data_IF_576894237484
#
_entry.id   IF_576894237484
#
_cell.length_a   1.000
_cell.length_b   1.000
_cell.length_c   1.000
_cell.angle_alpha   90.00
_cell.angle_beta   90.00
_cell.angle_gamma   90.00
#
_symmetry.space_group_name_H-M   'P 1'
#
loop_
_entity.id
_entity.type
_entity.pdbx_description
1 polymer ?
#
# COMPACT_ATOMS: atom_id res chain seq x y z
N UNK A 1 -2.21 -17.59 47.01
CA UNK A 1 -1.64 -18.23 45.87
C UNK A 1 -0.87 -16.66 44.37
N UNK A 2 -0.03 -16.21 44.55
CA UNK A 2 -0.03 -15.48 44.22
C UNK A 2 0.56 -14.87 42.40
N UNK A 3 0.54 -16.19 41.59
CA UNK A 3 0.42 -16.44 40.49
C UNK A 3 -0.68 -16.39 40.47
N UNK A 4 -2.31 -16.57 40.36
CA UNK A 4 -3.20 -16.48 40.28
C UNK A 4 -4.19 -15.47 40.29
N UNK A 5 -3.45 -14.15 40.46
CA UNK A 5 -3.93 -13.36 41.29
C UNK A 5 -5.14 -12.54 40.48
N UNK A 6 -4.78 -12.34 38.86
CA UNK A 6 -5.08 -12.15 38.04
C UNK A 6 -6.41 -13.26 37.24
N UNK A 7 -6.73 -14.40 38.05
CA UNK A 7 -7.82 -15.74 37.90
C UNK A 7 -7.26 -16.50 36.89
N UNK A 8 -6.05 -16.73 36.30
CA UNK A 8 -4.80 -18.13 35.62
C UNK A 8 -3.60 -18.38 36.13
N UNK A 9 -3.69 -19.47 35.73
CA UNK A 9 -2.17 -20.44 35.76
C UNK A 9 -1.58 -20.61 34.45
N UNK A 10 -0.94 -19.46 33.76
CA UNK A 10 -0.41 -19.95 32.34
C UNK A 10 0.65 -21.12 32.43
N UNK A 11 0.93 -21.46 31.36
CA UNK A 11 2.23 -22.51 31.36
C UNK A 11 3.74 -22.30 32.00
N UNK A 12 4.24 -21.12 31.71
CA UNK A 12 5.28 -20.65 32.91
C UNK A 12 5.19 -20.38 34.64
N UNK A 13 4.14 -20.33 35.06
CA UNK A 13 3.79 -20.11 36.26
C UNK A 13 3.45 -21.49 36.83
N UNK A 14 3.20 -22.75 36.01
CA UNK A 14 2.99 -23.82 36.24
C UNK A 14 4.28 -24.81 35.88
N UNK A 15 5.09 -24.44 35.51
CA UNK A 15 6.73 -24.83 34.90
C UNK A 15 7.21 -25.34 36.70
N UNK A 16 7.07 -24.95 38.10
CA UNK A 16 7.61 -25.62 38.77
C UNK A 16 6.25 -25.53 39.71
N UNK A 17 5.43 -25.58 39.59
CA UNK A 17 4.02 -25.45 40.36
C UNK A 17 3.74 -24.31 40.96
N UNK A 18 2.28 -24.10 41.87
CA UNK A 18 2.13 -22.88 42.51
C UNK A 18 2.53 -22.81 43.61
N UNK A 19 2.85 -21.47 44.49
CA UNK A 19 2.86 -21.12 45.43
C UNK A 19 1.77 -20.58 46.20
N UNK A 20 1.48 -21.79 47.48
CA UNK A 20 -0.18 -21.31 48.33
C UNK A 20 0.68 -20.99 49.47
N UNK A 21 0.52 -19.46 49.92
CA UNK A 21 0.64 -18.61 51.12
C UNK A 21 -0.67 -18.71 51.89
N UNK A 22 -0.43 -19.63 53.08
CA UNK A 22 -1.32 -19.52 54.11
C UNK A 22 -1.44 -19.05 55.39
N UNK A 23 -2.31 -18.18 55.70
CA UNK A 23 -1.61 -17.43 57.06
C UNK A 23 -2.35 -18.22 58.15
N UNK A 24 -1.68 -18.33 59.11
CA UNK A 24 -2.20 -19.41 60.10
C UNK A 24 -3.29 -18.40 61.35
N UNK A 25 -4.34 -18.69 61.83
CA UNK A 25 -5.61 -17.95 62.80
C UNK A 25 -4.62 -18.36 64.11
N UNK A 26 -4.51 -17.10 65.06
CA UNK A 26 -4.44 -17.16 65.97
C UNK A 26 -4.63 -17.83 67.08
N UNK A 27 -3.86 -19.10 67.61
CA UNK A 27 -3.80 -19.92 68.79
C UNK A 27 -3.47 -21.01 67.73
N UNK A 28 -3.02 -21.17 66.21
CA UNK A 28 -2.39 -22.63 65.96
C UNK A 28 -1.03 -22.86 66.32
N UNK A 29 -1.19 -24.05 66.84
CA UNK A 29 -0.02 -24.63 67.60
C UNK A 29 1.16 -25.41 66.24
N UNK A 30 2.43 -25.35 66.87
CA UNK A 30 3.65 -26.46 66.60
C UNK A 30 2.73 -27.87 66.54
N UNK A 31 3.03 -28.47 64.63
CA UNK A 31 2.27 -29.64 64.68
C UNK A 31 0.95 -30.01 64.04
N UNK A 32 0.23 -28.96 64.13
CA UNK A 32 -1.40 -28.53 63.29
C UNK A 32 -0.52 -28.94 62.12
N UNK A 33 -1.89 -29.46 61.27
CA UNK A 33 -1.58 -30.15 59.88
C UNK A 33 -2.53 -29.15 59.36
N UNK A 34 -2.22 -28.94 57.74
CA UNK A 34 -2.56 -27.75 56.62
C UNK A 34 -2.90 -29.10 55.72
N UNK A 35 -3.97 -28.97 55.32
CA UNK A 35 -4.37 -29.47 54.03
C UNK A 35 -4.79 -28.83 52.69
N UNK A 36 -4.15 -28.47 51.82
CA UNK A 36 -4.29 -28.06 50.57
C UNK A 36 -5.32 -29.02 50.14
N UNK A 37 -6.66 -28.85 49.42
CA UNK A 37 -7.54 -29.57 48.22
C UNK A 37 -7.43 -28.90 47.32
N UNK A 38 -7.36 -29.58 46.26
CA UNK A 38 -6.92 -28.93 44.90
C UNK A 38 -7.62 -30.04 43.71
N UNK A 39 -8.94 -28.83 43.89
CA UNK A 39 -10.42 -29.68 42.94
C UNK A 39 -10.16 -29.39 41.27
N UNK A 40 -9.55 -30.08 40.49
CA UNK A 40 -9.44 -30.26 39.14
C UNK A 40 -10.82 -29.68 38.20
N UNK A 41 -10.96 -29.62 36.64
CA UNK A 41 -12.20 -29.67 36.09
C UNK A 41 -12.69 -30.71 35.86
N UNK A 42 -12.52 -32.00 36.22
CA UNK A 42 -13.17 -32.90 35.81
C UNK A 42 -13.59 -33.67 37.27
N UNK A 43 -13.50 -32.24 38.52
CA UNK A 43 -13.97 -33.29 39.85
C UNK A 43 -13.13 -34.03 40.80
N UNK A 44 -11.71 -34.46 40.35
CA UNK A 44 -10.94 -35.23 40.94
C UNK A 44 -10.51 -34.19 42.04
N UNK A 45 -9.83 -34.63 42.89
CA UNK A 45 -9.38 -34.09 43.81
C UNK A 45 -7.54 -34.33 44.53
N UNK A 46 -7.03 -33.71 44.83
CA UNK A 46 -5.60 -34.02 45.03
C UNK A 46 -4.98 -33.19 46.49
N UNK A 47 -4.71 -33.87 47.46
CA UNK A 47 -4.51 -33.29 48.78
C UNK A 47 -2.89 -32.85 48.82
N UNK A 48 -2.61 -31.82 48.91
CA UNK A 48 -0.89 -31.42 49.16
C UNK A 48 -1.30 -30.90 51.01
N UNK A 49 -0.38 -31.83 51.92
CA UNK A 49 -0.14 -31.92 53.31
C UNK A 49 1.03 -30.85 54.11
N UNK A 50 0.69 -30.17 55.05
CA UNK A 50 2.22 -29.70 55.43
C UNK A 50 1.84 -29.80 56.94
N UNK A 51 2.65 -30.16 57.95
CA UNK A 51 2.69 -30.03 59.22
C UNK A 51 3.68 -28.88 59.79
N UNK A 52 3.03 -27.97 60.39
CA UNK A 52 3.16 -26.58 60.96
C UNK A 52 4.30 -26.83 61.90
N UNK A 53 5.36 -25.80 61.59
CA UNK A 53 6.84 -26.15 62.50
C UNK A 53 6.59 -24.63 63.14
N UNK A 54 7.31 -24.95 64.53
CA UNK A 54 7.56 -24.06 65.63
C UNK A 54 7.76 -22.23 65.03
N UNK A 55 8.75 -22.24 63.75
CA UNK A 55 9.42 -21.20 63.15
C UNK A 55 7.76 -20.84 62.99
N UNK A 56 7.38 -21.70 61.63
CA UNK A 56 5.78 -21.11 61.00
C UNK A 56 4.73 -20.71 61.78
N UNK A 57 4.50 -21.19 63.16
CA UNK A 57 4.03 -20.35 64.09
C UNK A 57 4.16 -19.08 64.40
N UNK A 58 5.73 -19.00 65.03
CA UNK A 58 5.98 -17.67 65.35
C UNK A 58 5.77 -16.74 63.90
N UNK A 59 6.17 -17.59 62.39
CA UNK A 59 5.76 -16.18 61.58
C UNK A 59 4.39 -15.87 60.90
N UNK A 60 3.53 -16.78 61.64
CA UNK A 60 1.92 -16.67 61.32
C UNK A 60 1.28 -17.08 60.03
N UNK A 61 2.44 -17.54 59.17
CA UNK A 61 1.86 -18.09 57.52
C UNK A 61 3.09 -19.04 57.32
N UNK A 62 2.16 -20.09 56.70
CA UNK A 62 3.32 -21.34 55.69
C UNK A 62 3.45 -21.01 54.71
N UNK A 63 4.43 -21.45 53.52
CA UNK A 63 4.37 -20.90 52.11
C UNK A 63 4.29 -22.57 51.85
N UNK A 64 3.61 -23.30 50.86
CA UNK A 64 3.32 -24.70 50.73
C UNK A 64 3.19 -24.48 49.10
N UNK A 65 3.89 -25.62 48.56
CA UNK A 65 4.21 -25.87 46.99
C UNK A 65 2.74 -26.86 46.25
N UNK A 66 1.93 -26.61 45.57
CA UNK A 66 0.99 -27.13 45.21
C UNK A 66 1.51 -27.52 43.58
N UNK A 67 2.12 -29.12 43.37
CA UNK A 67 2.72 -29.44 42.22
C UNK A 67 2.22 -29.63 40.89
N UNK A 68 3.02 -29.16 39.77
CA UNK A 68 2.06 -28.97 38.83
C UNK A 68 1.54 -29.69 38.07
N UNK A 69 1.53 -31.02 38.23
CA UNK A 69 0.81 -32.28 38.21
C UNK A 69 -0.72 -32.06 39.26
N UNK A 70 -0.73 -31.77 39.86
CA UNK A 70 -1.95 -31.35 40.61
C UNK A 70 -3.61 -30.54 40.03
N UNK A 71 -2.68 -29.60 38.92
CA UNK A 71 -3.74 -29.00 38.14
C UNK A 71 -3.25 -28.89 36.43
N UNK A 72 -4.50 -29.04 36.28
CA UNK A 72 -4.98 -29.35 34.69
C UNK A 72 -5.68 -28.41 34.29
N UNK A 73 -5.49 -28.34 33.03
CA UNK A 73 -6.14 -27.18 32.18
C UNK A 73 -7.35 -27.25 32.22
N UNK A 74 -8.32 -25.48 32.25
CA UNK A 74 -9.75 -25.82 32.82
C UNK A 74 -9.47 -25.04 34.56
N UNK A 75 -10.77 -25.20 34.73
CA UNK A 75 -11.55 -24.02 35.95
C UNK A 75 -10.77 -25.11 37.09
N UNK A 76 -9.98 -24.68 37.85
CA UNK A 76 -9.61 -25.17 39.02
C UNK A 76 -9.84 -24.63 40.17
N UNK A 77 -9.95 -25.15 41.67
CA UNK A 77 -9.71 -24.62 42.88
C UNK A 77 -9.18 -24.82 43.58
N UNK A 78 -8.55 -24.52 44.94
CA UNK A 78 -7.83 -24.67 45.93
C UNK A 78 -8.90 -24.56 47.22
N UNK A 79 -8.89 -25.26 48.19
CA UNK A 79 -9.52 -24.77 49.49
C UNK A 79 -8.04 -25.38 50.74
N UNK A 80 -8.80 -24.63 51.63
CA UNK A 80 -7.47 -25.53 53.19
C UNK A 80 -8.07 -25.27 53.81
N UNK A 81 -7.88 -26.56 54.55
CA UNK A 81 -8.41 -27.37 55.67
C UNK A 81 -7.25 -27.20 57.02
N UNK A 82 -7.43 -26.72 58.29
CA UNK A 82 -6.29 -26.79 59.47
C UNK A 82 -6.79 -27.75 60.52
N UNK A 83 -6.18 -28.76 60.64
CA UNK A 83 -6.25 -29.38 61.72
C UNK A 83 -5.51 -29.63 62.70
N UNK A 84 -6.07 -29.46 63.97
CA UNK A 84 -5.01 -29.32 65.59
C UNK A 84 -5.48 -30.38 66.26
N UNK A 85 -4.95 -31.38 66.56
CA UNK A 85 -4.59 -32.93 67.18
C UNK A 85 -5.89 -33.22 66.96
N UNK A 86 -7.07 -33.72 67.86
CA UNK A 86 -8.23 -34.45 67.43
C UNK A 86 -9.67 -33.78 66.93
N UNK A 87 -9.39 -32.05 67.01
CA UNK A 87 -10.12 -31.05 66.69
C UNK A 87 -10.86 -31.65 64.88
N UNK A 88 -11.77 -31.53 64.83
CA UNK A 88 -12.71 -31.75 63.16
C UNK A 88 -11.84 -30.59 62.58
N UNK A 89 -10.82 -30.52 61.51
CA UNK A 89 -10.87 -29.55 60.28
C UNK A 89 -11.34 -28.50 60.51
N UNK A 90 -11.30 -27.33 60.33
CA UNK A 90 -12.06 -26.12 59.72
C UNK A 90 -11.30 -25.53 58.30
N UNK A 91 -12.34 -25.61 57.74
CA UNK A 91 -11.65 -24.53 56.25
C UNK A 91 -11.67 -23.11 56.51
N UNK A 92 -10.93 -23.07 55.63
CA UNK A 92 -10.37 -21.58 55.11
C UNK A 92 -11.17 -21.46 53.67
N UNK A 93 -10.65 -20.07 53.18
CA UNK A 93 -11.28 -19.57 52.23
C UNK A 93 -10.96 -20.74 50.78
N UNK A 94 -11.73 -20.76 49.56
CA UNK A 94 -11.60 -21.25 48.48
C UNK A 94 -10.51 -20.30 47.61
N UNK A 95 -9.78 -20.45 46.61
CA UNK A 95 -9.13 -19.81 45.17
C UNK A 95 -9.92 -20.54 44.01
N UNK A 96 -10.26 -19.90 42.95
CA UNK A 96 -10.58 -20.18 41.97
C UNK A 96 -9.58 -19.58 40.69
N UNK A 97 -9.27 -20.25 40.15
CA UNK A 97 -8.56 -20.02 38.76
C UNK A 97 -8.48 -21.22 37.91
N UNK A 98 -8.54 -20.32 36.41
CA UNK A 98 -8.07 -21.36 35.37
C UNK A 98 -6.96 -21.65 34.97
N UNK A 99 -6.53 -22.72 34.90
CA UNK A 99 -5.26 -23.19 34.20
C UNK A 99 -5.04 -23.10 32.52
N UNK A 100 -4.58 -22.50 31.92
CA UNK A 100 -4.02 -22.68 30.99
C UNK A 100 -2.71 -23.05 30.48
N UNK A 101 -2.64 -23.97 29.93
CA UNK A 101 -1.29 -24.16 29.41
C UNK A 101 -0.86 -24.64 27.89
N UNK A 102 -1.92 -24.09 27.28
CA UNK A 102 -1.31 -24.41 25.80
C UNK A 102 -1.35 -22.49 25.47
N UNK A 103 0.05 -22.44 24.43
CA UNK A 103 0.85 -21.63 23.85
C UNK A 103 -0.16 -21.20 22.47
N UNK A 104 -0.22 -20.47 22.39
CA UNK A 104 -0.47 -19.61 20.69
C UNK A 104 0.84 -20.01 19.96
N UNK A 105 0.83 -20.64 19.13
CA UNK A 105 1.87 -21.61 17.92
C UNK A 105 2.23 -22.96 18.16
N UNK A 106 1.94 -23.18 19.71
CA UNK A 106 2.42 -24.41 19.59
C UNK A 106 1.33 -25.50 19.13
N UNK A 107 1.76 -26.12 18.12
CA UNK A 107 1.21 -27.23 17.33
C UNK A 107 1.21 -28.41 17.79
N UNK A 108 1.72 -28.75 18.37
CA UNK A 108 2.22 -30.15 18.70
C UNK A 108 1.87 -30.56 20.24
N UNK A 109 1.64 -29.45 21.01
CA UNK A 109 1.06 -29.66 22.71
C UNK A 109 2.04 -29.92 23.23
N UNK A 110 3.74 -29.44 23.10
CA UNK A 110 5.02 -30.30 23.64
C UNK A 110 5.26 -28.75 24.91
N UNK A 111 4.46 -27.82 24.64
CA UNK A 111 4.80 -26.40 25.45
C UNK A 111 5.67 -26.06 24.84
N UNK A 112 6.17 -25.85 23.65
CA UNK A 112 7.22 -24.86 23.37
C UNK A 112 6.49 -25.02 21.72
N UNK A 113 6.76 -23.05 21.38
CA UNK A 113 6.22 -22.82 20.49
C UNK A 113 6.81 -22.86 18.37
N UNK A 114 6.44 -23.52 18.15
CA UNK A 114 6.61 -23.76 16.78
C UNK A 114 6.68 -23.14 15.73
N UNK A 115 5.56 -22.16 15.96
CA UNK A 115 5.21 -20.91 14.79
C UNK A 115 4.57 -20.00 15.57
N UNK A 116 5.39 -19.05 15.03
CA UNK A 116 5.35 -17.08 15.41
C UNK A 116 4.89 -17.00 13.85
N UNK A 117 3.55 -15.76 14.54
CA UNK A 117 2.95 -14.98 13.51
C UNK A 117 3.81 -14.30 13.15
N UNK A 118 3.52 -14.17 11.38
CA UNK A 118 4.46 -13.36 10.10
C UNK A 118 3.81 -12.02 9.77
N UNK A 119 4.24 -11.42 9.59
CA UNK A 119 3.86 -10.10 8.93
C UNK A 119 4.32 -9.72 7.94
N UNK A 120 3.12 -9.50 6.83
CA UNK A 120 3.30 -9.38 5.15
C UNK A 120 2.77 -7.18 5.39
N UNK A 121 3.18 -6.63 4.48
CA UNK A 121 2.81 -5.43 4.37
C UNK A 121 3.27 -5.33 2.90
N UNK A 122 1.60 -5.56 2.28
CA UNK A 122 1.59 -5.69 0.77
C UNK A 122 1.51 -3.91 0.29
N UNK A 123 1.27 -3.02 0.68
CA UNK A 123 1.73 -1.55 0.41
C UNK A 123 3.23 -1.13 -0.03
N UNK A 124 4.30 -2.14 1.34
CA UNK A 124 5.29 -1.18 1.12
C UNK A 124 5.97 -2.08 0.14
N UNK A 125 5.77 -2.89 -0.99
CA UNK A 125 6.40 -2.84 -2.20
C UNK A 125 7.82 -1.92 -2.33
N UNK A 126 6.91 -0.46 -2.67
CA UNK A 126 7.91 0.25 -3.43
C UNK A 126 7.48 1.03 -2.38
N UNK A 127 7.37 1.46 -1.49
CA UNK A 127 7.01 2.41 -0.19
C UNK A 127 6.05 3.02 -0.25
N UNK A 128 5.68 3.49 1.47
CA UNK A 128 4.51 3.86 2.10
C UNK A 128 4.68 5.65 1.39
N UNK A 129 3.43 5.98 0.70
CA UNK A 129 3.44 7.24 -0.12
C UNK A 129 2.69 8.56 1.43
N UNK A 130 2.33 9.69 1.22
CA UNK A 130 1.50 10.36 1.53
C UNK A 130 -0.24 10.06 1.52
N UNK A 131 -0.44 9.79 0.20
CA UNK A 131 -2.10 9.19 -0.41
C UNK A 131 -2.19 7.86 0.38
N UNK A 132 -1.19 6.35 0.56
CA UNK A 132 -1.65 5.64 1.23
C UNK A 132 -1.47 5.49 2.93
N UNK A 133 -0.75 6.51 3.12
CA UNK A 133 -0.33 6.97 4.70
C UNK A 133 -1.43 6.89 5.24
N UNK A 134 -3.05 7.85 4.52
CA UNK A 134 -4.02 8.78 4.97
C UNK A 134 -5.16 7.47 5.71
N UNK A 135 -5.02 6.25 5.29
CA UNK A 135 -5.65 5.45 5.87
C UNK A 135 -5.33 4.16 6.43
N UNK A 136 -3.87 4.49 6.85
CA UNK A 136 -3.20 3.92 7.66
C UNK A 136 -2.01 3.11 6.94
N UNK A 137 -1.12 2.47 7.43
CA UNK A 137 -0.37 1.02 6.90
C UNK A 137 -0.86 -0.12 7.11
N UNK A 138 -1.77 -1.16 5.82
CA UNK A 138 -2.29 -2.21 6.05
C UNK A 138 -1.43 -3.79 5.70
N UNK A 139 -1.66 -4.09 7.08
CA UNK A 139 -0.86 -5.23 6.89
C UNK A 139 -1.88 -7.05 7.25
N UNK A 140 -1.25 -7.64 6.70
CA UNK A 140 -1.64 -9.02 6.75
C UNK A 140 -0.55 -10.25 7.92
N UNK A 141 -1.30 -10.59 8.75
CA UNK A 141 -0.55 -11.30 9.99
C UNK A 141 -1.18 -12.54 9.90
N UNK A 142 -0.35 -13.88 9.94
CA UNK A 142 -0.59 -15.30 9.37
C UNK A 142 -0.67 -15.63 11.12
N UNK A 143 -1.96 -16.43 11.39
CA UNK A 143 -2.49 -16.70 12.81
C UNK A 143 -2.10 -18.41 12.97
N UNK A 144 -0.72 -18.33 13.89
CA UNK A 144 -0.57 -19.87 14.02
C UNK A 144 -1.10 -20.58 14.93
N UNK A 145 -1.06 -22.19 13.86
CA UNK A 145 -2.03 -22.86 15.24
C UNK A 145 -1.85 -22.43 16.33
N UNK A 146 -2.78 -23.20 17.22
CA UNK A 146 -2.84 -23.65 19.04
C UNK A 146 -3.65 -21.49 19.45
N UNK A 147 -3.51 -20.89 18.53
CA UNK A 147 -4.44 -19.45 18.66
C UNK A 147 -5.47 -19.88 18.93
N UNK A 148 -6.32 -18.98 19.81
CA UNK A 148 -7.61 -18.62 19.47
C UNK A 148 -8.32 -17.63 19.37
N UNK A 149 -9.86 -17.96 19.23
CA UNK A 149 -10.67 -16.86 19.27
C UNK A 149 -10.81 -15.62 20.79
N UNK A 150 -10.39 -14.56 21.28
CA UNK A 150 -10.32 -14.14 22.02
C UNK A 150 -8.67 -13.51 22.69
N UNK A 151 -7.38 -14.09 21.70
CA UNK A 151 -6.40 -13.84 22.10
C UNK A 151 -6.20 -12.62 21.18
N UNK A 152 -4.88 -12.14 21.81
CA UNK A 152 -4.53 -10.84 21.32
C UNK A 152 -3.34 -10.69 20.66
N UNK A 153 -3.74 -10.38 19.30
CA UNK A 153 -2.12 -10.02 18.28
C UNK A 153 -2.09 -8.66 18.45
N UNK A 154 -0.13 -9.11 19.27
CA UNK A 154 -0.14 -7.25 19.20
C UNK A 154 0.95 -7.02 18.16
N UNK A 155 1.25 -5.80 17.52
CA UNK A 155 2.08 -5.33 16.27
C UNK A 155 2.98 -4.37 17.41
N UNK A 156 4.24 -4.71 16.92
CA UNK A 156 4.93 -3.84 17.52
C UNK A 156 5.58 -3.14 16.48
N UNK A 157 5.79 -1.56 16.64
CA UNK A 157 6.10 -0.75 15.07
C UNK A 157 7.24 -0.14 15.41
N UNK A 158 8.58 -0.36 15.19
CA UNK A 158 9.54 0.29 15.67
C UNK A 158 9.88 1.27 14.05
N UNK A 159 9.74 2.57 14.92
CA UNK A 159 10.00 4.24 14.19
C UNK A 159 11.85 3.78 13.88
N UNK A 160 11.77 5.17 12.55
CA UNK A 160 13.37 5.21 12.44
C UNK A 160 14.13 5.72 13.05
N UNK A 161 13.73 6.49 14.68
CA UNK A 161 14.67 6.90 16.14
C UNK A 161 14.56 5.83 16.47
N UNK A 162 14.44 4.32 16.53
CA UNK A 162 14.63 3.40 17.36
C UNK A 162 13.29 3.22 18.08
N UNK A 163 12.06 4.42 18.67
CA UNK A 163 11.18 4.19 19.39
C UNK A 163 9.89 3.36 19.35
N UNK A 164 9.44 2.81 19.85
CA UNK A 164 8.28 1.77 19.66
C UNK A 164 7.08 2.09 19.75
N UNK A 165 6.21 1.52 19.01
CA UNK A 165 4.59 1.50 19.39
C UNK A 165 4.13 0.30 19.27
N UNK A 166 2.39 0.60 19.87
CA UNK A 166 2.24 -1.28 19.99
C UNK A 166 0.61 -0.87 18.67
N UNK A 167 0.04 -1.52 18.46
CA UNK A 167 -1.04 -1.88 17.66
C UNK A 167 -1.66 -3.02 18.14
N UNK A 168 -2.98 -3.31 18.87
CA UNK A 168 -3.57 -4.54 19.45
C UNK A 168 -4.96 -4.88 18.82
N UNK A 169 -4.52 -6.14 19.00
CA UNK A 169 -5.81 -6.52 18.04
C UNK A 169 -6.46 -8.01 18.58
N UNK A 170 -7.70 -7.79 18.74
CA UNK A 170 -8.38 -9.14 19.26
C UNK A 170 -8.94 -10.08 17.84
N UNK A 171 -8.64 -11.34 18.39
CA UNK A 171 -8.76 -12.07 17.06
C UNK A 171 -9.68 -12.95 17.49
N UNK A 172 -10.71 -12.83 16.18
CA UNK A 172 -12.00 -13.59 15.95
C UNK A 172 -12.00 -14.79 15.72
N UNK A 173 -13.23 -15.45 15.55
CA UNK A 173 -12.99 -17.02 15.18
C UNK A 173 -13.08 -17.00 13.81
N UNK A 174 -12.95 -16.03 13.13
CA UNK A 174 -12.96 -16.11 11.66
C UNK A 174 -11.72 -15.59 10.98
N UNK A 175 -10.96 -14.48 11.85
CA UNK A 175 -9.53 -15.03 11.25
C UNK A 175 -8.81 -16.24 11.84
N UNK A 176 -8.99 -17.00 13.19
CA UNK A 176 -8.17 -17.55 13.30
C UNK A 176 -8.61 -19.37 12.44
N UNK A 177 -9.93 -19.45 11.80
CA UNK A 177 -10.32 -20.41 10.93
C UNK A 177 -9.48 -20.00 9.80
N UNK A 178 -9.96 -19.29 9.28
CA UNK A 178 -9.06 -18.42 8.07
C UNK A 178 -7.36 -18.19 8.33
N UNK A 179 -6.46 -18.56 9.05
CA UNK A 179 -5.13 -18.31 9.60
C UNK A 179 -4.82 -17.53 9.30
N UNK A 180 -5.36 -16.14 9.23
CA UNK A 180 -4.94 -14.48 9.03
C UNK A 180 -5.40 -13.92 9.75
N UNK A 181 -5.30 -12.66 9.98
CA UNK A 181 -5.91 -11.56 10.63
C UNK A 181 -5.42 -10.09 9.49
N UNK A 182 -6.10 -9.07 9.19
CA UNK A 182 -5.69 -8.09 8.66
C UNK A 182 -5.85 -7.26 9.59
N UNK A 183 -5.01 -6.22 9.82
CA UNK A 183 -4.71 -5.53 10.88
C UNK A 183 -4.20 -3.94 10.37
N UNK A 184 -4.98 -2.92 10.43
CA UNK A 184 -4.22 -1.28 9.94
C UNK A 184 -3.00 -0.96 10.99
N UNK A 185 -2.12 -0.31 10.52
CA UNK A 185 -1.23 0.62 11.56
C UNK A 185 -2.10 1.96 11.27
N UNK A 186 -2.17 2.84 12.29
CA UNK A 186 -2.47 3.85 12.25
C UNK A 186 -1.90 5.19 12.11
N UNK A 187 -2.13 5.85 10.77
CA UNK A 187 -1.05 7.13 10.64
C UNK A 187 -0.27 7.25 11.35
N UNK A 188 -1.17 7.69 13.47
CA UNK A 188 -0.56 8.15 13.91
C UNK A 188 0.78 7.67 14.68
N UNK A 189 0.89 6.43 14.57
CA UNK A 189 1.53 5.56 14.72
C UNK A 189 2.92 5.65 13.29
N UNK A 190 2.81 6.30 12.53
CA UNK A 190 3.58 6.27 11.33
C UNK A 190 3.97 8.36 11.13
N UNK A 191 5.13 8.27 11.97
CA UNK A 191 4.68 10.14 12.11
C UNK A 191 6.36 10.43 11.42
N UNK A 192 6.61 9.86 10.61
CA UNK A 192 8.20 10.60 10.01
C UNK A 192 8.30 9.31 8.81
N UNK A 193 9.48 10.09 7.86
CA UNK A 193 10.22 9.36 6.88
C UNK A 193 11.34 8.63 7.62
N UNK A 194 11.26 7.52 6.87
CA UNK A 194 12.48 6.84 6.90
C UNK A 194 12.21 4.66 6.90
N UNK A 195 12.79 4.42 7.57
CA UNK A 195 12.77 2.41 7.42
C UNK A 195 11.72 2.40 9.11
N UNK A 196 10.68 1.73 8.95
CA UNK A 196 9.86 1.51 9.56
C UNK A 196 10.27 -0.12 10.24
N UNK A 197 10.16 -0.91 11.10
CA UNK A 197 10.29 -2.21 11.18
C UNK A 197 8.65 -2.76 12.03
N UNK A 198 8.10 -3.91 11.52
CA UNK A 198 7.06 -4.37 12.26
C UNK A 198 7.26 -5.79 12.52
N UNK A 199 6.95 -5.84 13.96
CA UNK A 199 7.04 -7.65 14.48
C UNK A 199 5.55 -7.67 15.23
N UNK A 200 5.33 -9.09 15.06
CA UNK A 200 3.85 -9.39 15.80
C UNK A 200 4.30 -10.51 16.82
N UNK A 201 3.26 -10.40 17.98
CA UNK A 201 2.89 -11.80 18.53
C UNK A 201 1.62 -11.52 19.52
N UNK A 202 1.04 -13.13 19.79
CA UNK A 202 -0.23 -13.24 20.24
C UNK A 202 0.45 -13.96 21.37
N UNK A 203 -0.91 -13.27 22.22
CA UNK A 203 -0.76 -13.68 23.90
C UNK A 203 -2.58 -14.04 23.81
N UNK A 204 -2.39 -15.10 25.06
CA UNK A 204 -3.83 -15.48 25.20
C UNK A 204 -4.44 -14.34 26.08
N UNK A 205 -6.00 -15.14 27.03
CA UNK A 205 -6.22 -14.23 28.15
C UNK A 205 -5.39 -14.66 29.19
N UNK A 206 -4.82 -16.40 29.34
CA UNK A 206 -3.66 -16.38 29.91
C UNK A 206 -2.30 -15.92 30.26
N UNK A 207 -1.86 -15.08 29.83
CA UNK A 207 -0.86 -14.20 29.18
C UNK A 207 0.07 -15.45 29.25
N UNK A 208 -0.07 -16.62 28.00
CA UNK A 208 1.14 -17.42 27.14
C UNK A 208 1.22 -16.92 26.01
N UNK A 209 2.38 -16.97 25.39
CA UNK A 209 2.92 -15.77 24.63
C UNK A 209 3.42 -16.83 22.99
N UNK A 210 2.81 -16.46 22.22
CA UNK A 210 3.40 -16.89 20.81
C UNK A 210 4.93 -17.04 20.48
N UNK A 211 5.59 -16.06 21.51
CA UNK A 211 6.80 -15.41 20.73
C UNK A 211 7.26 -14.35 20.09
N UNK A 212 7.79 -13.34 19.52
CA UNK A 212 7.74 -12.54 18.31
C UNK A 212 8.32 -13.03 17.25
N UNK A 213 7.73 -12.87 16.06
CA UNK A 213 7.49 -13.08 14.97
C UNK A 213 8.49 -12.23 14.17
N UNK A 214 9.61 -12.85 12.98
CA UNK A 214 10.42 -12.17 12.31
C UNK A 214 10.07 -10.62 12.41
N UNK A 215 10.51 -9.64 11.78
CA UNK A 215 10.29 -8.44 11.10
C UNK A 215 9.92 -8.04 9.72
N UNK A 216 8.91 -7.55 9.62
CA UNK A 216 8.51 -6.96 8.20
C UNK A 216 8.95 -5.20 8.22
N UNK A 217 10.20 -5.20 7.45
CA UNK A 217 10.30 -4.06 7.15
C UNK A 217 9.87 -3.14 6.13
N UNK A 218 9.77 -1.97 6.18
CA UNK A 218 9.15 -1.44 5.17
C UNK A 218 9.47 0.48 5.01
N UNK A 219 9.80 1.09 4.20
CA UNK A 219 10.18 2.42 3.64
C UNK A 219 8.98 3.45 4.22
N UNK A 220 8.64 4.91 4.42
CA UNK A 220 7.90 5.78 4.38
C UNK A 220 8.72 6.78 3.70
N UNK A 221 7.80 7.45 2.54
CA UNK A 221 8.12 8.54 2.03
C UNK A 221 6.92 9.43 2.16
N UNK A 222 6.75 10.44 2.81
CA UNK A 222 5.36 11.29 2.10
C UNK A 222 6.50 12.74 1.51
N UNK A 223 6.96 12.86 0.85
CA UNK A 223 7.79 14.03 0.15
C UNK A 223 7.76 13.90 -0.99
N UNK A 224 6.65 14.57 -1.94
CA UNK A 224 6.76 14.71 -3.01
C UNK A 224 8.19 15.64 -3.74
N UNK A 225 8.36 14.89 -4.78
CA UNK A 225 9.88 15.96 -5.51
C UNK A 225 8.97 17.23 -5.88
N UNK A 226 9.86 18.38 -6.34
CA UNK A 226 9.02 19.80 -6.33
C UNK A 226 8.60 19.58 -8.02
N UNK A 227 7.74 21.00 -7.92
CA UNK A 227 7.30 20.82 -9.92
C UNK A 227 8.30 21.14 -10.61
N UNK A 228 8.20 20.18 -11.92
CA UNK A 228 8.75 20.99 -12.99
C UNK A 228 8.34 22.33 -13.27
N UNK A 229 9.10 23.12 -13.63
CA UNK A 229 8.82 24.31 -14.01
C UNK A 229 8.77 24.74 -15.84
N UNK A 230 7.86 24.53 -16.05
CA UNK A 230 7.23 24.31 -17.57
C UNK A 230 7.85 26.27 -18.28
N UNK A 231 8.10 26.04 -19.48
CA UNK A 231 7.73 27.59 -19.81
C UNK A 231 7.86 27.70 -21.63
N UNK A 232 7.02 28.45 -22.13
CA UNK A 232 7.17 28.54 -23.62
C UNK A 232 7.84 29.66 -24.00
N UNK A 233 8.21 28.94 -24.75
CA UNK A 233 9.70 30.02 -25.40
C UNK A 233 9.17 30.66 -27.08
N UNK A 234 10.27 31.91 -27.34
CA UNK A 234 9.89 32.33 -28.27
C UNK A 234 9.61 31.37 -29.50
N UNK A 235 10.44 30.69 -29.56
CA UNK A 235 10.40 29.73 -30.83
C UNK A 235 9.25 29.06 -31.13
N UNK A 236 8.68 28.76 -30.45
CA UNK A 236 7.55 27.85 -30.01
C UNK A 236 7.73 26.97 -29.18
N UNK A 237 9.12 26.65 -28.84
CA UNK A 237 9.45 25.10 -28.03
C UNK A 237 9.05 25.43 -26.70
N UNK A 238 8.66 24.45 -25.68
CA UNK A 238 8.54 24.17 -24.43
C UNK A 238 9.83 24.12 -23.52
N UNK A 239 10.42 24.61 -23.13
CA UNK A 239 10.97 24.35 -22.17
C UNK A 239 10.88 23.97 -20.32
N UNK A 240 11.12 22.18 -20.39
CA UNK A 240 10.54 21.76 -19.01
C UNK A 240 12.61 21.89 -18.11
N UNK A 241 12.24 22.61 -17.03
CA UNK A 241 13.20 22.50 -16.24
C UNK A 241 13.11 21.53 -14.93
N UNK A 242 13.54 20.53 -15.20
CA UNK A 242 13.12 19.31 -14.13
C UNK A 242 13.58 19.75 -12.35
N UNK A 243 13.08 19.51 -11.69
CA UNK A 243 13.15 19.04 -10.22
C UNK A 243 14.83 19.24 -9.54
N UNK A 244 15.28 19.97 -9.13
CA UNK A 244 16.85 19.89 -8.88
C UNK A 244 16.81 19.12 -7.76
N UNK A 245 15.86 18.52 -6.93
CA UNK A 245 15.64 18.03 -5.21
C UNK A 245 15.71 16.87 -6.14
N UNK A 246 15.04 16.25 -7.48
CA UNK A 246 14.96 15.10 -7.67
C UNK A 246 16.07 14.21 -7.21
N UNK A 247 16.06 12.83 -7.42
CA UNK A 247 16.69 11.85 -6.87
C UNK A 247 16.78 10.59 -8.15
N UNK A 248 17.60 10.01 -7.74
CA UNK A 248 17.52 8.79 -8.93
C UNK A 248 16.32 7.50 -8.79
N UNK A 249 15.40 8.23 -10.09
CA UNK A 249 14.36 6.90 -10.30
C UNK A 249 13.16 8.16 -10.12
N UNK A 250 13.30 9.13 -9.94
CA UNK A 250 11.93 10.24 -9.98
C UNK A 250 11.69 9.95 -11.00
N UNK A 251 10.95 10.22 -11.77
CA UNK A 251 10.14 10.81 -13.18
C UNK A 251 9.33 12.51 -12.92
N UNK A 252 9.11 12.60 -14.20
CA UNK A 252 8.50 13.95 -14.62
C UNK A 252 7.87 13.14 -15.95
N UNK A 253 6.09 13.52 -15.92
CA UNK A 253 5.24 13.09 -16.58
C UNK A 253 4.81 14.69 -17.30
N UNK A 254 5.28 14.77 -18.82
CA UNK A 254 5.14 16.08 -19.32
C UNK A 254 4.01 15.50 -20.38
N UNK A 255 2.67 16.24 -20.24
CA UNK A 255 1.61 16.04 -21.27
C UNK A 255 1.27 16.83 -22.06
N UNK A 256 1.08 16.85 -23.14
CA UNK A 256 1.05 17.83 -24.35
C UNK A 256 0.24 17.14 -25.73
N UNK A 257 -0.31 18.45 -26.14
CA UNK A 257 -0.77 17.75 -27.93
C UNK A 257 0.10 18.21 -28.25
N UNK A 258 -0.13 17.12 -29.77
CA UNK A 258 1.24 17.33 -30.68
C UNK A 258 0.55 18.48 -31.54
N UNK A 259 1.25 18.66 -33.14
CA UNK A 259 0.38 19.58 -34.51
C UNK A 259 -0.92 18.77 -34.62
N UNK A 260 -0.94 17.65 -34.86
CA UNK A 260 -2.22 16.55 -35.29
C UNK A 260 -3.21 16.54 -34.41
N UNK A 261 -2.97 16.94 -32.92
CA UNK A 261 -4.25 16.59 -32.18
C UNK A 261 -3.93 15.49 -31.57
N UNK A 262 -2.92 14.54 -31.59
CA UNK A 262 -2.64 13.47 -30.77
C UNK A 262 -2.55 14.23 -29.50
N UNK A 263 -2.86 13.57 -28.31
CA UNK A 263 -2.14 14.00 -26.83
C UNK A 263 -1.29 12.81 -26.39
N UNK A 264 -0.03 13.01 -26.27
CA UNK A 264 1.25 12.31 -25.70
C UNK A 264 1.32 12.73 -24.33
N UNK A 265 1.74 11.91 -23.71
CA UNK A 265 2.69 11.53 -21.97
C UNK A 265 4.33 11.43 -22.44
N UNK A 266 4.53 11.75 -22.00
CA UNK A 266 6.06 11.52 -21.77
C UNK A 266 6.94 11.89 -20.98
N UNK A 267 6.86 10.77 -20.13
CA UNK A 267 7.79 10.28 -19.05
C UNK A 267 9.40 10.44 -19.12
N UNK A 268 9.94 11.44 -18.21
CA UNK A 268 11.42 11.66 -17.95
C UNK A 268 11.79 11.04 -17.04
N UNK A 269 13.10 9.76 -16.62
CA UNK A 269 13.35 9.82 -15.61
C UNK A 269 14.42 9.52 -14.95
N UNK A 270 15.32 10.45 -13.70
CA UNK A 270 15.99 10.58 -13.42
C UNK A 270 17.08 9.36 -13.27
N UNK A 271 18.02 9.37 -14.19
CA UNK A 271 19.40 8.15 -14.15
C UNK A 271 20.51 9.23 -13.22
N UNK A 272 21.66 8.43 -13.56
CA UNK A 272 22.97 8.35 -12.86
C UNK A 272 23.37 9.19 -13.73
N UNK A 273 23.69 9.81 -14.66
CA UNK A 273 23.55 10.56 -16.06
C UNK A 273 23.02 11.50 -16.47
N UNK A 274 21.97 12.15 -15.94
CA UNK A 274 20.63 13.12 -16.39
C UNK A 274 19.23 11.95 -16.45
N UNK A 275 18.71 12.87 -17.63
CA UNK A 275 17.24 12.50 -17.66
C UNK A 275 17.04 11.75 -18.82
N UNK A 276 16.07 10.47 -18.65
CA UNK A 276 16.60 9.33 -19.93
C UNK A 276 14.91 9.77 -20.37
N UNK A 277 14.47 9.57 -21.56
CA UNK A 277 13.00 10.15 -21.85
C UNK A 277 12.46 8.69 -22.53
N UNK A 278 11.10 8.44 -22.04
CA UNK A 278 10.46 7.10 -22.80
C UNK A 278 10.04 7.25 -24.14
N UNK A 279 10.22 8.96 -24.66
CA UNK A 279 9.94 9.01 -26.31
C UNK A 279 11.32 10.57 -26.60
N UNK A 280 12.08 9.63 -27.02
CA UNK A 280 13.39 10.54 -27.21
C UNK A 280 12.75 11.39 -28.46
N UNK A 281 12.12 10.67 -29.03
CA UNK A 281 11.43 11.45 -30.57
C UNK A 281 10.34 12.78 -30.17
N UNK A 282 10.22 12.84 -29.13
CA UNK A 282 8.84 13.74 -28.98
C UNK A 282 9.63 14.99 -28.16
N UNK A 283 10.23 14.17 -26.71
CA UNK A 283 11.03 14.80 -25.72
C UNK A 283 12.63 13.91 -25.70
N UNK A 284 13.69 14.69 -26.57
CA UNK A 284 15.21 14.35 -26.12
C UNK A 284 15.69 13.92 -25.12
N UNK A 285 16.23 13.15 -24.49
CA UNK A 285 17.20 12.93 -23.21
C UNK A 285 17.44 14.03 -23.05
N UNK A 286 18.14 13.90 -21.77
CA UNK A 286 18.75 15.41 -21.35
C UNK A 286 20.06 14.87 -20.39
N UNK A 287 21.24 15.48 -20.50
CA UNK A 287 21.79 15.36 -19.30
C UNK A 287 22.40 16.11 -18.35
N UNK A 288 21.61 17.34 -18.28
CA UNK A 288 21.39 18.34 -17.22
C UNK A 288 19.73 18.33 -16.85
N UNK A 289 19.35 19.54 -16.16
CA UNK A 289 18.38 19.79 -15.06
C UNK A 289 17.04 20.30 -16.34
N UNK A 290 17.27 20.47 -17.52
CA UNK A 290 16.62 21.30 -18.55
C UNK A 290 16.03 20.44 -19.93
N UNK A 291 14.60 19.92 -19.73
CA UNK A 291 14.44 19.20 -21.23
C UNK A 291 14.00 20.39 -22.11
N UNK A 292 13.19 19.60 -23.18
CA UNK A 292 12.82 20.32 -24.07
C UNK A 292 11.71 19.84 -25.13
N UNK A 293 10.55 20.04 -25.12
CA UNK A 293 9.57 19.67 -26.09
C UNK A 293 10.18 20.70 -27.49
N UNK A 294 10.34 20.09 -28.66
CA UNK A 294 11.01 20.92 -30.13
C UNK A 294 9.21 21.63 -30.22
N UNK A 295 9.55 22.97 -31.36
CA UNK A 295 8.18 23.07 -31.51
C UNK A 295 7.55 22.59 -32.12
N UNK A 296 8.06 21.78 -33.37
CA UNK A 296 7.57 20.89 -34.11
C UNK A 296 6.97 19.97 -33.55
N UNK A 297 6.71 19.32 -32.53
CA UNK A 297 6.00 18.44 -31.47
C UNK A 297 5.35 18.44 -30.41
N UNK A 298 4.94 20.26 -30.32
CA UNK A 298 4.04 21.00 -29.72
C UNK A 298 2.72 21.68 -30.08
N UNK A 299 1.67 21.64 -30.43
CA UNK A 299 0.82 21.94 -31.11
C UNK A 299 0.76 23.52 -30.64
N UNK A 300 0.75 24.37 -31.31
CA UNK A 300 0.71 25.62 -31.03
C UNK A 300 -0.92 26.55 -29.99
N UNK A 301 -0.48 26.84 -29.09
CA UNK A 301 -1.20 27.75 -28.17
C UNK A 301 -2.29 26.52 -27.51
N UNK A 302 -1.64 25.39 -27.30
CA UNK A 302 -1.86 24.57 -26.42
C UNK A 302 -1.57 24.29 -25.09
N UNK A 303 -2.80 23.43 -24.19
CA UNK A 303 -1.49 23.58 -22.83
C UNK A 303 -0.96 22.26 -22.57
N UNK A 304 0.51 22.56 -21.84
CA UNK A 304 1.50 21.60 -21.65
C UNK A 304 1.54 21.68 -20.26
N UNK A 305 1.37 20.39 -19.85
CA UNK A 305 1.31 19.76 -17.80
C UNK A 305 2.73 19.05 -17.83
N UNK A 306 3.42 19.38 -16.74
CA UNK A 306 4.12 18.78 -16.14
C UNK A 306 3.65 18.04 -14.46
N UNK A 307 4.32 17.24 -14.15
CA UNK A 307 3.83 16.30 -13.02
C UNK A 307 5.38 15.77 -12.44
N UNK A 308 6.24 16.04 -11.26
CA UNK A 308 7.09 15.26 -10.89
C UNK A 308 6.63 14.31 -10.03
N UNK A 309 7.25 12.96 -9.78
CA UNK A 309 6.82 11.66 -9.20
C UNK A 309 7.81 10.79 -8.43
N UNK A 310 8.37 11.43 -7.58
CA UNK A 310 9.38 10.09 -6.69
C UNK A 310 8.61 8.24 -7.06
N UNK A 311 9.82 7.09 -6.50
CA UNK A 311 9.54 6.56 -7.05
C UNK A 311 8.17 5.64 -5.59
N UNK A 312 7.87 6.21 -4.55
CA UNK A 312 7.44 5.89 -3.43
C UNK A 312 5.61 6.30 -3.99
N UNK A 313 6.02 6.74 -5.40
CA UNK A 313 4.27 7.45 -5.74
C UNK A 313 4.13 8.68 -5.10
N UNK A 314 4.77 9.83 -4.43
CA UNK A 314 4.28 11.09 -4.05
C UNK A 314 4.34 11.81 -5.61
N UNK A 315 3.07 12.94 -5.71
CA UNK A 315 3.31 13.23 -6.69
C UNK A 315 3.53 14.88 -6.61
N UNK A 316 4.06 15.94 -7.11
CA UNK A 316 4.07 17.24 -7.26
C UNK A 316 2.97 17.95 -7.61
N UNK A 317 2.56 18.95 -7.18
CA UNK A 317 1.31 19.91 -7.94
C UNK A 317 1.35 19.91 -9.20
N UNK A 318 0.96 20.22 -10.49
CA UNK A 318 1.09 19.93 -11.47
C UNK A 318 2.07 21.66 -12.06
N UNK A 319 2.87 21.79 -13.05
CA UNK A 319 2.70 22.77 -13.78
C UNK A 319 1.75 23.11 -15.03
N UNK A 320 1.71 23.90 -15.16
CA UNK A 320 0.86 24.12 -16.49
C UNK A 320 1.62 25.32 -17.05
N UNK A 321 1.52 25.60 -18.56
CA UNK A 321 2.01 26.76 -19.52
C UNK A 321 1.19 26.11 -20.91
N UNK A 322 0.77 27.67 -21.16
CA UNK A 322 0.21 27.71 -22.90
C UNK A 322 1.41 27.88 -23.83
N UNK A 323 1.76 27.28 -24.92
CA UNK A 323 2.70 27.32 -26.11
C UNK A 323 2.90 28.10 -26.49
N UNK A 324 3.45 28.56 -27.11
CA UNK A 324 3.53 29.06 -28.06
C UNK A 324 3.53 28.87 -29.48
N UNK A 325 2.85 30.09 -30.44
CA UNK A 325 3.18 30.09 -31.79
C UNK A 325 4.86 29.97 -31.82
N UNK A 326 5.34 29.14 -33.29
CA UNK A 326 7.29 28.74 -33.69
C UNK A 326 6.87 30.32 -34.63
N UNK A 327 5.51 30.92 -35.45
CA UNK A 327 5.72 31.23 -36.67
C UNK A 327 5.39 30.26 -37.98
N UNK A 328 6.10 29.37 -38.06
CA UNK A 328 5.34 28.06 -39.11
C UNK A 328 3.71 27.98 -38.79
N UNK A 329 3.23 28.10 -40.01
CA UNK A 329 2.40 27.46 -39.80
C UNK A 329 2.05 25.85 -39.96
N UNK A 330 1.61 25.51 -38.79
CA UNK A 330 0.64 23.79 -38.38
C UNK A 330 0.48 23.04 -39.61
N UNK A 331 0.66 21.83 -39.75
CA UNK A 331 0.36 21.07 -40.92
C UNK A 331 -0.90 21.03 -41.11
N UNK A 332 -1.71 21.05 -42.28
CA UNK A 332 -3.44 21.36 -41.96
C UNK A 332 -3.70 19.65 -42.32
N UNK A 333 -4.41 19.47 -41.35
CA UNK A 333 -5.17 17.97 -41.20
C UNK A 333 -6.41 17.72 -42.07
N UNK A 334 -6.21 16.88 -43.37
CA UNK A 334 -6.75 16.30 -44.00
C UNK A 334 -8.03 15.04 -43.35
N UNK A 335 -9.02 14.81 -43.73
CA UNK A 335 -10.06 13.57 -43.59
C UNK A 335 -10.82 13.46 -44.37
N UNK A 336 -11.53 12.57 -45.05
CA UNK A 336 -12.30 12.23 -46.35
C UNK A 336 -13.22 10.82 -45.67
N UNK A 337 -14.49 11.70 -45.52
CA UNK A 337 -15.16 11.56 -44.54
C UNK A 337 -16.40 10.04 -45.35
N UNK A 338 -16.09 9.61 -46.89
CA UNK A 338 -16.30 8.69 -47.50
C UNK A 338 -15.44 7.66 -47.16
N UNK A 339 -14.39 7.54 -46.96
CA UNK A 339 -13.80 6.65 -46.97
C UNK A 339 -13.28 6.04 -45.92
N UNK A 340 -13.58 6.18 -44.46
CA UNK A 340 -13.48 5.99 -43.15
C UNK A 340 -12.88 4.20 -42.90
N UNK A 341 -13.68 3.65 -43.82
CA UNK A 341 -13.48 2.03 -43.97
C UNK A 341 -12.25 1.46 -44.95
N UNK A 342 -11.51 2.60 -45.48
CA UNK A 342 -10.43 2.59 -45.91
C UNK A 342 -10.87 2.00 -47.79
N UNK A 343 -11.85 2.12 -48.10
CA UNK A 343 -12.64 1.31 -49.47
C UNK A 343 -13.40 3.10 -49.97
N UNK A 344 -13.28 3.29 -51.46
CA UNK A 344 -14.61 4.43 -51.85
C UNK A 344 -14.92 3.29 -52.94
N UNK A 345 -16.58 3.20 -52.58
CA UNK A 345 -17.12 2.84 -53.55
C UNK A 345 -17.67 3.19 -54.65
N UNK A 346 -18.39 2.84 -55.72
CA UNK A 346 -19.05 3.46 -57.09
C UNK A 346 -20.13 3.88 -56.78
N UNK A 347 -20.58 4.08 -56.20
CA UNK A 347 -21.50 5.25 -55.31
C UNK A 347 -20.78 6.37 -54.51
N UNK A 348 -20.16 6.21 -53.44
CA UNK A 348 -19.47 7.41 -53.40
C UNK A 348 -18.36 8.28 -54.64
N UNK A 349 -17.85 7.42 -55.36
CA UNK A 349 -17.12 7.71 -55.83
C UNK A 349 -17.89 8.58 -57.08
N UNK A 350 -19.46 8.41 -57.24
CA UNK A 350 -20.57 8.96 -58.56
C UNK A 350 -20.07 10.71 -58.58
N UNK A 351 -19.94 11.23 -57.65
CA UNK A 351 -19.65 13.00 -57.59
C UNK A 351 -18.34 12.96 -57.37
N UNK A 352 -17.65 12.39 -57.03
CA UNK A 352 -16.27 12.38 -56.48
C UNK A 352 -16.32 12.15 -55.03
N UNK A 353 -14.96 12.39 -54.40
CA UNK A 353 -15.28 12.34 -52.89
C UNK A 353 -14.89 13.96 -52.18
N UNK A 354 -15.51 13.94 -51.28
CA UNK A 354 -15.32 15.51 -50.45
C UNK A 354 -14.43 14.63 -49.34
N UNK A 355 -13.14 15.82 -49.43
CA UNK A 355 -12.20 15.87 -48.39
C UNK A 355 -12.37 17.42 -47.72
N UNK A 356 -12.64 17.15 -46.29
CA UNK A 356 -12.44 18.19 -45.11
C UNK A 356 -10.73 18.29 -44.67
N UNK A 357 -10.47 19.51 -44.82
CA UNK A 357 -8.88 20.00 -43.99
C UNK A 357 -9.39 20.58 -43.18
N UNK A 358 -8.94 20.12 -42.42
CA UNK A 358 -8.93 21.62 -41.14
C UNK A 358 -7.69 22.28 -41.26
N UNK A 359 -7.90 23.15 -41.18
CA UNK A 359 -6.84 24.43 -41.40
C UNK A 359 -6.26 24.96 -39.78
N UNK A 360 -4.38 24.79 -39.89
CA UNK A 360 -4.07 25.01 -38.78
C UNK A 360 -4.01 26.77 -38.12
N UNK A 361 -4.09 26.74 -37.04
CA UNK A 361 -3.77 28.50 -36.30
C UNK A 361 -3.64 29.54 -37.11
N UNK A 362 -3.65 30.27 -37.29
CA UNK A 362 -2.69 31.58 -38.09
C UNK A 362 -2.79 31.50 -39.50
N UNK A 363 -3.70 30.59 -40.18
CA UNK A 363 -4.06 30.44 -41.56
C UNK A 363 -4.71 31.62 -41.90
N UNK A 364 -3.98 32.57 -43.18
CA UNK A 364 -4.40 33.73 -43.65
C UNK A 364 -5.42 33.29 -44.49
N UNK A 365 -6.63 34.53 -44.84
CA UNK A 365 -7.27 34.79 -46.06
C UNK A 365 -5.86 34.50 -47.72
N UNK A 366 -6.44 34.12 -48.57
CA UNK A 366 -5.66 33.92 -49.21
C UNK A 366 -4.47 32.89 -49.48
N UNK A 367 -4.65 32.10 -48.56
CA UNK A 367 -3.54 30.72 -48.76
C UNK A 367 -4.21 29.91 -49.56
N UNK A 368 -2.92 29.10 -49.62
CA UNK A 368 -3.73 27.96 -51.01
C UNK A 368 -3.43 26.47 -50.66
N UNK A 369 -4.55 26.08 -50.46
CA UNK A 369 -4.62 24.51 -50.11
C UNK A 369 -4.37 23.84 -51.31
N UNK A 370 -3.64 22.84 -51.38
CA UNK A 370 -3.45 21.60 -52.68
C UNK A 370 -3.44 20.22 -51.85
N UNK A 371 -4.35 19.80 -52.37
CA UNK A 371 -4.40 18.09 -52.63
C UNK A 371 -3.93 17.48 -53.82
N UNK A 372 -2.93 16.96 -53.66
CA UNK A 372 -2.18 16.00 -53.91
C UNK A 372 -2.65 14.31 -54.06
N UNK A 373 -3.78 14.00 -54.87
CA UNK A 373 -4.35 12.34 -55.01
C UNK A 373 -3.32 11.90 -55.86
N UNK A 374 -2.47 11.15 -55.26
CA UNK A 374 -1.78 9.61 -55.61
C UNK A 374 -1.90 8.42 -56.60
N UNK A 375 -2.28 8.45 -57.89
CA UNK A 375 -2.86 7.40 -58.02
C UNK A 375 -1.96 5.55 -57.64
N UNK A 376 -2.41 4.72 -58.05
CA UNK A 376 -1.64 3.12 -58.07
C UNK A 376 -0.71 3.38 -59.09
N UNK A 377 -0.81 3.85 -60.24
CA UNK A 377 0.25 4.24 -61.35
C UNK A 377 1.20 5.21 -60.99
N UNK A 378 1.33 5.55 -59.36
CA UNK A 378 2.22 7.14 -59.24
C UNK A 378 1.70 8.41 -60.11
N UNK A 379 0.96 8.32 -61.01
CA UNK A 379 0.91 9.36 -61.19
C UNK A 379 -0.06 10.19 -60.60
N UNK A 380 -0.11 12.09 -60.49
CA UNK A 380 -0.16 12.72 -59.69
C UNK A 380 -1.18 13.95 -59.94
N UNK A 381 -2.77 14.11 -59.06
CA UNK A 381 -2.97 15.23 -59.75
C UNK A 381 -3.21 15.91 -58.81
N UNK A 382 -3.43 17.55 -58.67
CA UNK A 382 -3.78 18.44 -57.80
C UNK A 382 -4.77 18.93 -57.56
N UNK A 383 -5.74 19.04 -56.37
CA UNK A 383 -6.55 20.33 -56.36
C UNK A 383 -6.22 21.44 -55.39
N UNK A 384 -6.73 22.58 -55.93
CA UNK A 384 -6.42 23.55 -55.16
C UNK A 384 -7.24 24.34 -54.56
N UNK A 385 -7.20 24.76 -53.59
CA UNK A 385 -8.30 26.01 -53.18
C UNK A 385 -7.77 27.11 -52.22
N UNK A 386 -8.34 28.17 -52.42
CA UNK A 386 -8.29 29.54 -51.92
C UNK A 386 -8.80 29.98 -50.91
N UNK A 387 -8.44 29.83 -49.93
CA UNK A 387 -8.76 30.32 -48.57
C UNK A 387 -9.57 31.47 -48.48
N UNK A 388 -10.71 31.49 -47.87
CA UNK A 388 -11.73 32.55 -47.54
C UNK A 388 -11.71 32.83 -45.99
N UNK A 389 -12.01 34.37 -45.97
CA UNK A 389 -12.23 34.71 -44.81
C UNK A 389 -12.89 33.91 -44.04
N UNK A 390 -14.30 33.65 -44.97
CA UNK A 390 -15.67 32.60 -44.17
C UNK A 390 -14.67 31.33 -43.45
N UNK A 391 -14.49 30.42 -44.33
CA UNK A 391 -13.19 29.62 -43.83
C UNK A 391 -12.17 29.76 -42.91
N UNK A 392 -11.23 30.53 -42.54
CA UNK A 392 -10.23 30.72 -42.08
C UNK A 392 -11.06 31.28 -40.05
N UNK A 393 -12.45 31.67 -40.04
CA UNK A 393 -13.19 32.21 -38.90
C UNK A 393 -13.68 30.73 -38.94
N UNK A 394 -13.69 29.94 -39.50
CA UNK A 394 -14.53 28.02 -39.03
C UNK A 394 -13.68 27.30 -39.14
N UNK A 395 -12.32 27.54 -39.17
CA UNK A 395 -11.02 27.13 -38.98
C UNK A 395 -10.82 25.22 -40.03
N UNK A 396 -11.86 25.71 -41.12
CA UNK A 396 -11.64 24.15 -41.62
C UNK A 396 -12.48 24.84 -42.97
N UNK A 397 -11.69 23.86 -44.20
CA UNK A 397 -12.18 24.02 -46.05
C UNK A 397 -12.92 22.46 -46.05
N UNK A 398 -13.97 22.32 -47.02
CA UNK A 398 -14.18 21.58 -47.92
C UNK A 398 -13.86 21.72 -48.96
N UNK A 399 -13.39 20.26 -49.81
CA UNK A 399 -12.99 20.45 -51.32
C UNK A 399 -13.36 19.31 -51.39
N UNK A 400 -13.49 18.90 -53.38
CA UNK A 400 -13.64 18.04 -54.09
C UNK A 400 -13.37 17.72 -54.50
N UNK A 401 -12.50 16.22 -54.55
CA UNK A 401 -11.78 15.46 -55.40
C UNK A 401 -12.41 14.77 -56.39
N UNK A 402 -12.09 15.44 -57.73
CA UNK A 402 -13.12 14.84 -58.95
C UNK A 402 -12.84 13.33 -59.28
N UNK A 403 -14.00 13.20 -59.44
CA UNK A 403 -13.87 11.27 -59.58
C UNK A 403 -13.13 10.64 -60.57
N UNK A 404 -12.65 11.18 -61.37
CA UNK A 404 -11.40 11.05 -62.60
C UNK A 404 -10.23 11.64 -61.78
N UNK A 405 -9.87 11.93 -61.01
CA UNK A 405 -8.60 12.15 -60.02
C UNK A 405 -7.80 10.36 -59.50
N UNK A 406 -9.45 10.01 -58.90
CA UNK A 406 -9.29 8.46 -58.57
C UNK A 406 -9.22 7.22 -59.44
N UNK A 407 -8.74 6.39 -59.37
CA UNK A 407 -8.38 5.06 -60.25
C UNK A 407 -9.06 4.10 -59.40
N UNK A 408 -8.93 2.74 -59.96
CA UNK A 408 -9.26 1.40 -59.32
C UNK A 408 -8.12 1.21 -58.60
N UNK A 409 -7.67 0.98 -57.29
CA UNK A 409 -6.87 0.49 -56.28
C UNK A 409 -6.34 1.48 -55.22
N UNK A 410 -4.95 1.53 -55.18
CA UNK A 410 -4.40 2.04 -53.69
C UNK A 410 -4.33 3.47 -54.29
N UNK A 411 -4.60 4.44 -53.74
CA UNK A 411 -5.00 5.94 -54.01
C UNK A 411 -4.52 6.35 -52.81
N UNK A 412 -3.42 7.74 -52.26
CA UNK A 412 -3.51 8.21 -50.98
C UNK A 412 -3.41 9.84 -51.95
N UNK A 413 -4.10 10.63 -51.02
CA UNK A 413 -4.08 11.60 -51.00
C UNK A 413 -3.55 12.82 -50.05
N UNK A 414 -2.41 13.60 -50.50
CA UNK A 414 -1.92 14.56 -49.09
C UNK A 414 -2.11 15.87 -49.32
N UNK A 415 -2.15 16.55 -48.92
CA UNK A 415 -2.43 18.22 -48.36
C UNK A 415 -1.25 18.71 -48.03
N UNK A 416 -0.77 20.34 -48.69
CA UNK A 416 -0.15 21.31 -48.23
C UNK A 416 -0.54 22.56 -48.01
N UNK A 417 -0.55 23.24 -47.60
CA UNK A 417 -0.77 24.96 -47.22
C UNK A 417 0.41 25.45 -47.51
N UNK A 418 0.40 26.35 -48.33
CA UNK A 418 0.83 27.72 -49.03
C UNK A 418 0.44 29.02 -48.64
#
# INVERSE_FOLDING_TARGET
>A
IPEVTDGYANADELKDGLQAEVTLPAGTAEGAVITLTVTRPDKTTENVTHTVTKDEVAAGKVSMDIPKDAVIDGQNSVSVTLTQGSNPAKPGNVVDFAADTQIPGDTDGDGATDATPVVAIPEAADGVNAEELKDGVQTEVTVPKGSAAGDTLTLTVTKPDGTTDTVEHTLTADEVAAGKADVTIPADKVTADGQYSVTAEITDPAGNTSGQGQPADFAVDTVAPSAPVLKAEDDGSVSVELPGDANKGDTVDVTFEDEKGGKHTVTLEKGDNGWTSSDPTLIPDSTGDKATIPADNVKDNSEVTGVAKDPSGNESDPSTVTSKTDGVADAPVLSIPEVTDGYANADELKDGLQAEVTLPAGTAEGAVITLTVTRPDKTTENVTHTVTKDEVAAGKVSMDIPKDAVIDGQNSVSVTLT
#
